data_IF_869470497346
#
_entry.id   IF_869470497346
#
_cell.length_a   1.000
_cell.length_b   1.000
_cell.length_c   1.000
_cell.angle_alpha   90.00
_cell.angle_beta   90.00
_cell.angle_gamma   90.00
#
_symmetry.space_group_name_H-M   'P 1'
#
loop_
_entity.id
_entity.type
_entity.pdbx_description
1 polymer ?
#
# COMPACT_ATOMS: atom_id res chain seq x y z
N UNK A 1 -4.31 13.07 4.96
CA UNK A 1 -5.39 12.85 3.85
C UNK A 1 -6.30 12.08 3.70
N UNK A 2 -7.54 12.34 3.16
CA UNK A 2 -9.10 11.33 3.56
C UNK A 2 -8.70 10.27 2.84
N UNK A 3 -9.97 9.09 3.97
CA UNK A 3 -9.90 7.91 3.60
C UNK A 3 -10.34 7.72 2.50
N UNK A 4 -11.51 8.48 1.43
CA UNK A 4 -11.83 8.26 0.41
C UNK A 4 -10.62 8.61 -0.56
N UNK A 5 -9.53 9.58 -0.84
CA UNK A 5 -8.85 9.76 -1.45
C UNK A 5 -7.98 8.41 -1.30
N UNK A 6 -7.47 7.75 -0.22
CA UNK A 6 -6.60 6.62 -0.03
C UNK A 6 -7.27 5.29 -0.35
N UNK A 7 -8.14 5.08 -0.26
CA UNK A 7 -8.88 4.19 -1.48
C UNK A 7 -9.03 4.58 -2.62
N UNK A 8 -9.21 5.33 -3.14
CA UNK A 8 -9.54 5.36 -4.30
C UNK A 8 -8.13 5.34 -5.33
N UNK A 9 -6.70 5.71 -4.44
CA UNK A 9 -5.92 5.42 -4.98
C UNK A 9 -5.75 3.88 -4.86
N UNK A 10 -5.73 2.96 -3.84
CA UNK A 10 -6.14 1.84 -3.79
C UNK A 10 -6.58 1.07 -5.15
N UNK A 11 -7.76 1.18 -5.30
CA UNK A 11 -8.48 0.84 -6.22
C UNK A 11 -7.94 1.59 -7.23
N UNK A 12 -7.80 2.66 -7.49
CA UNK A 12 -7.02 2.99 -9.18
C UNK A 12 -5.80 1.58 -9.62
N UNK A 13 -4.94 1.59 -8.64
CA UNK A 13 -3.53 0.58 -8.57
C UNK A 13 -4.78 -1.35 -8.80
N UNK A 14 -5.35 -1.43 -8.83
CA UNK A 14 -6.24 -2.62 -8.79
C UNK A 14 -6.60 -2.56 -9.94
N UNK A 15 -7.73 -1.71 -10.52
CA UNK A 15 -7.51 -1.48 -12.19
C UNK A 15 -7.24 -1.34 -13.14
N UNK A 16 -6.10 -0.98 -12.67
CA UNK A 16 -5.03 -0.24 -13.83
C UNK A 16 -3.87 -1.31 -13.84
N UNK A 17 -3.77 -2.24 -13.11
CA UNK A 17 -2.72 -3.13 -13.11
C UNK A 17 -3.26 -4.04 -14.53
N UNK A 18 -1.78 -4.62 -14.85
CA UNK A 18 -1.81 -5.91 -16.49
C UNK A 18 -2.54 -6.65 -15.60
N UNK A 19 -3.09 -7.05 -17.06
CA UNK A 19 -4.02 -8.34 -16.70
C UNK A 19 -3.76 -9.74 -16.85
N UNK A 20 -2.20 -9.41 -17.13
CA UNK A 20 -1.24 -10.50 -16.62
C UNK A 20 -1.03 -10.76 -15.66
N UNK A 21 -1.11 -10.41 -14.74
CA UNK A 21 -1.16 -10.22 -13.27
C UNK A 21 -1.75 -11.17 -12.31
N UNK A 22 -1.78 -12.06 -11.97
CA UNK A 22 -2.87 -12.99 -10.93
C UNK A 22 -3.52 -11.98 -9.88
N UNK A 23 -4.68 -12.63 -9.53
CA UNK A 23 -5.07 -11.75 -8.43
C UNK A 23 -4.04 -11.36 -6.99
N UNK A 24 -3.25 -12.36 -6.86
CA UNK A 24 -2.69 -12.23 -5.06
C UNK A 24 -1.62 -11.24 -5.78
N UNK A 25 -0.92 -10.97 -6.77
CA UNK A 25 -0.23 -10.23 -7.45
C UNK A 25 -0.33 -8.52 -7.74
N UNK A 26 -2.14 -8.48 -8.46
CA UNK A 26 -2.45 -7.37 -8.04
C UNK A 26 -2.96 -6.84 -6.74
N UNK A 27 -2.87 -7.36 -5.84
CA UNK A 27 -2.95 -7.00 -4.47
C UNK A 27 -1.65 -6.87 -3.74
N UNK A 28 -0.62 -7.55 -4.05
CA UNK A 28 0.82 -7.23 -3.70
C UNK A 28 0.99 -5.71 -4.27
N UNK A 29 0.58 -5.45 -5.47
CA UNK A 29 1.05 -4.64 -6.00
C UNK A 29 0.48 -2.87 -5.57
N UNK A 30 -0.94 -3.38 -5.68
CA UNK A 30 -1.82 -2.20 -4.82
C UNK A 30 -1.07 -1.49 -3.50
N UNK A 31 -1.02 -3.05 -2.77
CA UNK A 31 -0.37 -2.92 -1.14
C UNK A 31 0.67 -1.92 -1.17
N UNK A 32 1.82 -2.66 -2.12
CA UNK A 32 3.23 -2.06 -2.49
C UNK A 32 3.09 -0.31 -2.74
N UNK A 33 2.36 0.16 -3.79
CA UNK A 33 1.84 1.26 -4.63
C UNK A 33 1.34 2.35 -3.41
N UNK A 34 0.68 1.89 -3.03
CA UNK A 34 -0.36 2.11 -2.00
C UNK A 34 0.67 3.04 -0.65
N UNK A 35 1.42 1.95 -0.23
CA UNK A 35 2.59 2.19 1.00
C UNK A 35 3.48 3.64 0.49
N UNK A 36 4.42 2.95 -0.78
CA UNK A 36 4.80 3.98 -1.35
C UNK A 36 4.12 5.61 -1.66
N UNK A 37 3.18 5.49 -2.29
CA UNK A 37 2.81 6.89 -2.15
C UNK A 37 1.96 7.34 -0.76
N UNK A 38 1.53 6.87 -0.36
CA UNK A 38 1.14 7.27 1.34
C UNK A 38 2.10 7.94 1.95
N UNK A 39 3.51 7.27 2.00
CA UNK A 39 4.58 7.16 2.60
C UNK A 39 5.14 8.30 2.04
N UNK A 40 5.19 8.63 0.81
CA UNK A 40 5.71 9.94 -0.21
C UNK A 40 5.00 11.15 0.43
N UNK A 41 3.87 10.86 0.65
CA UNK A 41 3.17 11.90 0.93
C UNK A 41 2.63 12.87 2.64
N UNK A 42 4.13 11.89 3.02
CA UNK A 42 3.91 12.67 4.46
C UNK A 42 3.50 11.61 5.60
N UNK A 43 2.29 10.60 5.13
CA UNK A 43 1.50 9.74 5.97
C UNK A 43 2.25 8.80 6.70
N UNK A 44 2.18 8.92 7.94
CA UNK A 44 2.64 8.25 9.17
C UNK A 44 2.60 6.69 9.13
N UNK A 45 3.16 5.91 9.31
CA UNK A 45 3.44 4.07 9.15
C UNK A 45 2.11 3.49 10.10
N UNK A 46 1.73 4.15 11.20
CA UNK A 46 0.93 3.70 11.65
C UNK A 46 -0.39 3.78 11.06
N UNK A 47 -0.70 5.28 10.31
CA UNK A 47 -1.76 5.41 9.32
C UNK A 47 -2.00 4.39 8.39
N UNK A 48 -0.95 4.24 8.17
CA UNK A 48 -0.95 3.62 6.93
C UNK A 48 -0.99 2.25 6.95
N UNK A 49 -0.76 1.62 8.17
CA UNK A 49 -1.31 0.49 8.41
C UNK A 49 -2.49 0.01 8.66
N UNK A 50 -2.96 1.25 9.56
CA UNK A 50 -4.43 1.20 10.27
C UNK A 50 -5.08 1.00 8.65
N UNK A 51 -4.90 1.83 8.07
CA UNK A 51 -5.75 2.27 6.79
C UNK A 51 -5.43 0.71 5.77
N UNK A 52 -4.51 -0.07 5.70
CA UNK A 52 -4.76 -0.85 4.91
C UNK A 52 -4.98 -2.17 5.56
N UNK A 53 -4.63 -2.48 6.61
CA UNK A 53 -5.50 -3.72 7.45
C UNK A 53 -6.70 -3.68 7.98
N UNK A 54 -7.02 -2.13 8.20
CA UNK A 54 -8.38 -2.01 9.42
C UNK A 54 -9.32 -1.73 8.52
N UNK A 55 -8.92 -0.80 7.50
CA UNK A 55 -10.20 0.00 6.64
C UNK A 55 -10.59 -1.14 5.26
N UNK A 56 -9.55 -1.19 4.54
CA UNK A 56 -9.21 -2.26 3.46
C UNK A 56 -9.09 -3.41 3.54
N UNK A 57 -9.05 -3.94 5.20
CA UNK A 57 -8.89 -5.66 5.32
C UNK A 57 -7.58 -6.41 4.12
N UNK A 58 -6.52 -5.44 3.86
CA UNK A 58 -5.44 -5.98 3.47
C UNK A 58 -4.90 -7.21 4.12
N UNK A 59 -3.92 -8.04 3.13
CA UNK A 59 -3.23 -8.68 3.91
C UNK A 59 -2.27 -8.21 4.66
N UNK A 60 -2.71 -8.94 6.34
CA UNK A 60 -1.53 -8.18 6.99
C UNK A 60 0.43 -8.41 6.83
N UNK A 61 0.03 -10.05 6.77
CA UNK A 61 1.37 -10.25 6.13
C UNK A 61 2.01 -9.61 5.39
N UNK A 62 1.52 -9.09 4.50
CA UNK A 62 2.11 -7.84 3.06
C UNK A 62 2.44 -6.80 3.64
N UNK A 63 1.25 -6.10 4.22
CA UNK A 63 1.26 -4.89 4.72
C UNK A 63 2.83 -4.88 5.35
N UNK A 64 3.01 -5.62 6.18
CA UNK A 64 3.98 -5.74 7.04
C UNK A 64 5.52 -5.98 6.79
N UNK A 65 5.26 -6.54 5.76
CA UNK A 65 6.53 -6.79 4.77
C UNK A 65 7.14 -5.68 4.15
N UNK A 66 6.06 -5.16 2.99
CA UNK A 66 6.59 -3.97 2.77
C UNK A 66 6.69 -2.60 3.69
N UNK A 67 6.14 -2.09 4.38
CA UNK A 67 6.57 -1.55 5.48
C UNK A 67 7.82 -1.55 5.76
N UNK A 68 8.37 -2.40 6.69
CA UNK A 68 9.83 -2.46 6.26
C UNK A 68 10.53 -3.05 5.67
N UNK A 69 10.14 -3.31 4.12
CA UNK A 69 11.38 -3.19 3.01
C UNK A 69 11.25 -1.56 2.60
N UNK A 70 10.15 -0.58 2.83
CA UNK A 70 10.51 0.77 2.28
C UNK A 70 11.21 1.54 3.66
N UNK A 71 10.46 1.26 4.41
CA UNK A 71 11.33 1.99 5.49
C UNK A 71 12.95 1.68 5.63
N UNK A 72 13.94 0.70 5.48
CA UNK A 72 15.36 0.21 5.11
C UNK A 72 15.51 0.96 4.26
N UNK A 73 14.46 1.24 2.99
CA UNK A 73 15.41 1.74 1.87
C UNK A 73 15.84 3.74 2.28
N UNK A 74 14.67 4.04 3.43
CA UNK A 74 15.09 5.39 3.71
C UNK A 74 16.44 5.29 4.58
N UNK A 75 16.66 4.37 5.41
CA UNK A 75 17.68 4.41 6.16
C UNK A 75 19.43 3.90 5.64
N UNK A 76 19.08 3.65 4.09
CA UNK A 76 20.60 3.50 3.42
C UNK A 76 20.77 4.55 2.40
N UNK A 77 20.51 6.13 2.74
CA UNK A 77 20.73 6.96 1.96
C UNK A 77 20.69 8.24 3.01
#
# INVERSE_FOLDING_TARGET
MNKTFMSGYYQGVIETAPATLSAAKTEQLAITMTILHLRHAGISITSIHDFLVSDLHANERFVNKYIRQIVKFKLNI
#
